data_IF_242411144306
#
_entry.id   IF_242411144306
#
_cell.length_a   1.000
_cell.length_b   1.000
_cell.length_c   1.000
_cell.angle_alpha   90.00
_cell.angle_beta   90.00
_cell.angle_gamma   90.00
#
_symmetry.space_group_name_H-M   'P 1'
#
loop_
_entity.id
_entity.type
_entity.pdbx_description
1 polymer ?
#
# COMPACT_ATOMS: atom_id res chain seq x y z
N UNK A 1 -5.65 -16.79 24.46
CA UNK A 1 -5.46 -16.12 23.38
C UNK A 1 -6.38 -17.08 22.36
N UNK A 2 -7.74 -16.38 21.42
CA UNK A 2 -8.13 -16.55 20.24
C UNK A 2 -7.05 -16.82 19.17
N UNK A 3 -6.47 -18.08 18.56
CA UNK A 3 -5.34 -18.03 17.70
C UNK A 3 -5.64 -17.26 15.86
N UNK A 4 -6.68 -17.32 16.32
CA UNK A 4 -7.61 -17.34 14.55
C UNK A 4 -7.78 -15.66 14.67
N UNK A 5 -7.91 -14.75 15.84
CA UNK A 5 -7.79 -13.06 15.73
C UNK A 5 -6.66 -12.71 15.57
N UNK A 6 -5.61 -12.50 14.49
CA UNK A 6 -4.89 -11.40 14.02
C UNK A 6 -4.07 -11.67 12.80
N UNK A 7 -3.20 -10.96 12.11
CA UNK A 7 -2.83 -10.89 11.20
C UNK A 7 -1.29 -11.34 10.83
N UNK A 8 -1.24 -13.34 10.68
CA UNK A 8 -0.11 -13.64 11.27
C UNK A 8 1.38 -13.21 10.09
N UNK A 9 0.73 -13.03 9.02
CA UNK A 9 1.30 -12.83 8.20
C UNK A 9 2.12 -11.42 7.68
N UNK A 10 1.47 -10.12 8.58
CA UNK A 10 1.87 -8.97 8.08
C UNK A 10 3.40 -8.74 8.99
N UNK A 11 4.28 -7.90 7.80
CA UNK A 11 5.66 -8.08 8.03
C UNK A 11 5.62 -6.92 8.86
N UNK A 12 6.39 -6.29 9.47
CA UNK A 12 7.51 -4.98 9.71
C UNK A 12 8.23 -4.40 9.18
N UNK A 13 8.54 -3.55 8.32
CA UNK A 13 10.19 -3.07 7.67
C UNK A 13 10.58 -2.13 8.05
N UNK A 14 11.96 -1.61 8.64
CA UNK A 14 12.51 -1.11 9.30
C UNK A 14 13.72 -0.65 8.68
N UNK A 15 13.98 0.32 8.47
CA UNK A 15 15.33 1.29 7.04
C UNK A 15 14.46 2.17 6.35
N UNK A 16 15.64 3.21 5.83
CA UNK A 16 15.23 4.06 5.06
C UNK A 16 14.32 3.86 3.62
N UNK A 17 13.34 4.53 3.87
CA UNK A 17 12.61 4.06 2.71
C UNK A 17 11.21 3.22 3.15
N UNK A 18 11.21 2.35 4.23
CA UNK A 18 10.70 1.32 4.50
C UNK A 18 9.93 -0.02 3.01
N UNK A 19 8.76 0.25 3.07
CA UNK A 19 8.31 -0.80 1.79
C UNK A 19 8.77 -0.49 0.71
N UNK A 20 8.28 1.18 0.63
CA UNK A 20 8.62 1.95 -0.86
C UNK A 20 9.83 1.29 -1.46
N UNK A 21 10.66 0.47 -0.61
CA UNK A 21 12.38 0.37 -1.69
C UNK A 21 11.92 -0.94 -2.16
N UNK A 22 11.20 -1.92 -1.63
CA UNK A 22 11.19 -2.63 -2.45
C UNK A 22 9.64 -3.05 -2.75
N UNK A 23 8.76 -2.47 -2.78
CA UNK A 23 7.14 -2.76 -3.17
C UNK A 23 6.69 -2.90 -4.55
N UNK A 24 5.90 -3.78 -5.00
CA UNK A 24 5.40 -4.07 -6.28
C UNK A 24 4.97 -2.69 -7.13
N UNK A 25 4.94 -1.72 -6.61
CA UNK A 25 4.68 0.00 -7.71
C UNK A 25 3.39 0.04 -7.84
N UNK A 26 2.29 -0.85 -7.89
CA UNK A 26 0.95 -1.19 -8.35
C UNK A 26 0.41 0.57 -7.29
N UNK A 27 -0.19 1.65 -8.04
CA UNK A 27 -0.70 2.51 -7.60
C UNK A 27 -2.04 3.22 -8.48
N UNK A 28 -3.28 2.13 -8.13
CA UNK A 28 -4.66 2.20 -8.46
C UNK A 28 -5.41 3.29 -7.81
N UNK A 29 -6.32 4.29 -8.54
CA UNK A 29 -7.16 4.50 -7.88
C UNK A 29 -8.09 3.86 -6.87
N UNK A 30 -8.41 4.24 -5.88
CA UNK A 30 -9.75 3.69 -5.28
C UNK A 30 -10.89 4.08 -6.06
N UNK A 31 -11.77 2.98 -6.19
CA UNK A 31 -13.16 2.93 -6.81
C UNK A 31 -14.17 3.59 -5.45
N UNK A 32 -14.26 4.68 -6.67
CA UNK A 32 -15.43 6.21 -6.05
C UNK A 32 -16.71 5.23 -5.46
N UNK A 33 -17.88 4.07 -5.84
CA UNK A 33 -18.74 3.27 -5.11
C UNK A 33 -18.32 2.47 -4.53
N UNK A 34 -17.16 1.94 -3.89
CA UNK A 34 -17.02 1.43 -2.82
C UNK A 34 -15.76 1.57 -1.81
N UNK A 35 -14.64 1.97 -2.28
CA UNK A 35 -13.19 2.16 -1.64
C UNK A 35 -13.48 3.39 -1.12
N UNK A 36 -13.35 4.76 -2.17
CA UNK A 36 -13.03 6.06 -1.78
C UNK A 36 -13.93 6.56 -0.53
N UNK A 37 -13.05 7.25 0.43
CA UNK A 37 -13.54 7.78 1.37
C UNK A 37 -14.66 9.29 0.89
N UNK A 38 -15.85 9.34 1.43
CA UNK A 38 -16.78 10.63 1.43
C UNK A 38 -16.03 11.97 2.79
N UNK A 39 -14.92 12.57 1.70
CA UNK A 39 -13.91 13.20 2.98
C UNK A 39 -13.41 14.60 1.81
N UNK A 40 -13.54 14.05 0.50
CA UNK A 40 -13.46 14.94 -0.32
C UNK A 40 -14.34 15.18 -1.83
N UNK A 41 -14.22 15.81 -2.11
CA UNK A 41 -15.33 16.10 -3.63
C UNK A 41 -14.37 15.00 -4.71
N UNK A 42 -15.46 15.27 -5.85
CA UNK A 42 -14.60 14.65 -6.99
C UNK A 42 -13.49 15.24 -7.80
N UNK A 43 -13.70 16.75 -7.47
CA UNK A 43 -12.78 17.36 -8.61
C UNK A 43 -11.03 17.20 -7.26
N UNK A 44 -11.77 17.55 -5.83
CA UNK A 44 -10.69 17.77 -5.15
C UNK A 44 -9.67 15.74 -5.42
N UNK A 45 -10.42 14.85 -5.47
CA UNK A 45 -9.80 13.29 -5.68
C UNK A 45 -9.21 13.27 -6.76
N UNK A 46 -9.81 14.04 -7.69
CA UNK A 46 -9.35 14.13 -8.91
C UNK A 46 -8.05 14.35 -9.12
N UNK A 47 -7.98 15.95 -8.33
CA UNK A 47 -6.41 16.56 -8.52
C UNK A 47 -5.56 16.00 -7.31
N UNK A 48 -6.12 15.53 -6.33
CA UNK A 48 -5.05 14.69 -5.53
C UNK A 48 -4.65 13.65 -5.82
N UNK A 49 -5.24 12.99 -6.70
CA UNK A 49 -4.82 11.64 -7.41
C UNK A 49 -4.06 12.40 -8.69
N UNK A 50 -4.03 12.85 -9.48
CA UNK A 50 -3.33 13.58 -10.70
C UNK A 50 -1.76 13.77 -9.56
N UNK A 51 -1.99 14.85 -8.85
CA UNK A 51 -0.63 15.39 -7.97
C UNK A 51 0.48 14.07 -7.32
N UNK A 52 -0.40 13.07 -6.61
CA UNK A 52 -0.05 11.51 -6.48
C UNK A 52 0.85 10.88 -7.50
N UNK A 53 -0.51 10.81 -8.61
CA UNK A 53 0.04 10.21 -9.69
C UNK A 53 1.54 11.16 -10.58
N UNK A 54 1.66 12.28 -10.46
CA UNK A 54 2.81 13.01 -11.08
C UNK A 54 4.39 12.64 -9.80
N UNK A 55 4.37 12.80 -8.72
CA UNK A 55 4.81 12.31 -7.66
C UNK A 55 5.81 10.59 -7.79
N UNK A 56 4.73 9.75 -7.99
CA UNK A 56 5.05 8.23 -8.23
C UNK A 56 5.22 8.63 -9.54
N UNK A 57 5.28 9.25 -10.35
CA UNK A 57 5.26 8.65 -11.47
C UNK A 57 4.55 7.59 -12.36
N UNK A 58 3.45 7.83 -11.99
CA UNK A 58 2.54 6.32 -12.32
C UNK A 58 2.17 6.52 -14.07
N UNK A 59 2.30 4.88 -14.78
CA UNK A 59 2.19 5.19 -15.91
C UNK A 59 0.84 3.76 -16.17
N UNK A 60 0.32 3.69 -16.64
CA UNK A 60 -0.35 2.55 -17.45
C UNK A 60 0.59 1.67 -18.92
N UNK A 61 0.95 2.90 -19.26
CA UNK A 61 1.38 2.26 -20.70
C UNK A 61 2.80 1.89 -20.62
N UNK A 62 3.92 1.48 -19.63
CA UNK A 62 5.36 1.18 -19.85
C UNK A 62 4.83 -0.56 -20.16
N UNK A 63 4.41 -1.03 -20.35
CA UNK A 63 4.04 -2.67 -20.38
C UNK A 63 3.16 -2.63 -21.84
N UNK A 64 3.12 -1.83 -22.36
CA UNK A 64 2.21 -1.51 -24.14
C UNK A 64 3.23 -2.43 -25.00
N UNK A 65 4.17 -2.46 -25.09
CA UNK A 65 4.82 -3.06 -26.03
C UNK A 65 5.28 -4.79 -25.73
N UNK A 66 5.02 -5.22 -24.90
CA UNK A 66 4.74 -6.29 -24.48
C UNK A 66 4.44 -7.20 -24.98
N UNK A 67 4.34 -8.52 -25.66
CA UNK A 67 3.64 -9.31 -26.47
C UNK A 67 2.93 -10.23 -25.33
N UNK A 68 3.28 -10.53 -24.67
CA UNK A 68 2.39 -11.36 -23.24
C UNK A 68 1.67 -10.23 -23.07
N UNK A 69 1.80 -8.69 -23.00
CA UNK A 69 1.13 -8.03 -22.04
C UNK A 69 0.01 -8.17 -22.50
N UNK A 70 -0.67 -7.77 -24.02
CA UNK A 70 -1.17 -7.79 -25.40
C UNK A 70 -1.69 -8.61 -25.33
N UNK A 71 -1.38 -9.97 -25.61
CA UNK A 71 -2.00 -11.33 -25.84
C UNK A 71 -2.86 -11.79 -24.62
N UNK A 72 -2.10 -11.51 -23.39
CA UNK A 72 -3.09 -12.03 -22.23
C UNK A 72 -4.28 -11.32 -21.80
N UNK A 73 -4.26 -9.99 -22.46
CA UNK A 73 -5.51 -8.46 -22.02
C UNK A 73 -6.40 -9.11 -23.14
N UNK A 74 -5.73 -9.03 -24.42
CA UNK A 74 -6.83 -9.74 -25.51
C UNK A 74 -7.65 -11.01 -25.35
N UNK A 75 -7.12 -11.65 -24.82
CA UNK A 75 -7.20 -12.96 -24.46
C UNK A 75 -8.49 -13.00 -23.68
N UNK A 76 -7.79 -12.39 -22.63
CA UNK A 76 -9.31 -12.14 -21.67
C UNK A 76 -10.19 -10.63 -21.93
N UNK A 77 -10.01 -10.17 -22.77
CA UNK A 77 -11.08 -9.41 -22.81
C UNK A 77 -12.33 -10.07 -23.90
N UNK A 78 -11.77 -10.92 -24.93
CA UNK A 78 -12.56 -11.67 -25.46
C UNK A 78 -13.35 -12.51 -24.54
N UNK A 79 -12.59 -13.26 -23.57
CA UNK A 79 -12.97 -14.40 -23.12
C UNK A 79 -14.11 -13.80 -22.27
N UNK A 80 -13.75 -12.54 -21.40
CA UNK A 80 -14.90 -12.23 -20.53
C UNK A 80 -15.26 -10.52 -20.31
N UNK A 81 -16.51 -10.75 -21.39
CA UNK A 81 -16.28 -9.73 -22.29
C UNK A 81 -17.48 -8.66 -21.62
N UNK A 82 -18.25 -9.05 -20.03
CA UNK A 82 -18.53 -8.76 -19.01
C UNK A 82 -17.28 -8.07 -18.07
N UNK A 83 -16.23 -8.18 -18.18
CA UNK A 83 -15.39 -7.57 -17.53
C UNK A 83 -14.42 -6.82 -18.09
N UNK A 84 -13.94 -5.49 -17.48
CA UNK A 84 -13.13 -4.74 -18.03
C UNK A 84 -11.26 -5.16 -17.61
N UNK A 85 -10.35 -5.43 -18.55
CA UNK A 85 -9.06 -5.80 -18.36
C UNK A 85 -8.19 -4.41 -19.08
N UNK A 86 -7.96 -3.78 -17.63
CA UNK A 86 -6.74 -2.58 -18.51
C UNK A 86 -5.50 -2.96 -17.95
N UNK A 87 -4.37 -2.09 -18.22
CA UNK A 87 -3.01 -1.91 -18.04
C UNK A 87 -3.21 -1.89 -16.25
N UNK A 88 -2.41 -2.26 -15.74
CA UNK A 88 -2.06 -1.97 -14.18
C UNK A 88 -1.05 -0.62 -14.21
N UNK A 89 -2.07 0.22 -13.43
CA UNK A 89 -1.06 1.26 -13.24
C UNK A 89 0.28 1.67 -12.36
N UNK A 90 1.60 1.49 -12.73
CA UNK A 90 2.75 1.32 -12.13
C UNK A 90 3.35 2.40 -11.64
N UNK A 91 3.72 2.94 -10.82
CA UNK A 91 4.97 3.96 -10.15
C UNK A 91 6.41 3.57 -10.78
N UNK A 92 6.42 3.61 -12.37
CA UNK A 92 7.83 3.68 -13.19
C UNK A 92 7.89 4.00 -13.87
N UNK A 93 9.57 4.74 -14.60
CA UNK A 93 9.57 4.94 -15.84
C UNK A 93 10.58 3.70 -16.72
N UNK A 94 10.38 3.68 -17.98
CA UNK A 94 11.07 3.12 -18.61
C UNK A 94 12.39 4.09 -19.02
N UNK A 95 13.28 3.59 -19.28
CA UNK A 95 14.46 4.33 -19.69
C UNK A 95 14.60 4.75 -20.98
N UNK A 96 14.21 5.70 -21.93
CA UNK A 96 14.23 5.69 -22.83
C UNK A 96 15.56 5.60 -23.81
N UNK A 97 17.29 5.03 -23.26
CA UNK A 97 17.98 4.86 -24.29
C UNK A 97 18.47 3.54 -23.79
N UNK A 98 17.36 2.38 -23.08
CA UNK A 98 17.22 1.13 -22.99
C UNK A 98 15.98 0.88 -22.55
N UNK A 99 14.93 0.52 -23.83
CA UNK A 99 13.42 -0.04 -23.21
C UNK A 99 13.25 -1.07 -22.22
N UNK A 100 14.55 -1.76 -22.33
CA UNK A 100 14.64 -2.90 -21.67
C UNK A 100 14.58 -2.56 -20.10
N UNK A 101 15.03 -1.63 -19.66
CA UNK A 101 15.19 -1.38 -18.29
C UNK A 101 14.21 -0.46 -18.08
N UNK A 102 13.58 -0.42 -16.65
CA UNK A 102 12.12 -0.10 -15.86
C UNK A 102 12.93 0.73 -14.68
N UNK A 103 13.02 1.94 -14.65
CA UNK A 103 13.26 2.07 -13.26
C UNK A 103 11.93 2.27 -12.36
N UNK A 104 11.82 1.66 -11.26
CA UNK A 104 11.17 2.10 -10.13
C UNK A 104 10.70 2.83 -9.41
N UNK A 105 10.03 3.39 -9.24
CA UNK A 105 9.47 4.42 -8.25
C UNK A 105 9.39 4.17 -6.46
N UNK A 106 10.51 4.42 -6.09
CA UNK A 106 10.87 4.64 -4.39
C UNK A 106 10.62 6.00 -4.00
N UNK A 107 11.10 5.69 -2.35
CA UNK A 107 11.13 7.36 -1.48
C UNK A 107 12.16 7.83 -2.11
N UNK A 108 13.16 7.61 -2.44
CA UNK A 108 14.26 7.90 -2.96
C UNK A 108 13.71 9.03 -4.20
N UNK A 109 13.03 7.98 -5.17
CA UNK A 109 12.74 8.88 -5.93
C UNK A 109 11.46 10.20 -6.32
N UNK A 110 10.84 10.42 -5.07
CA UNK A 110 10.07 11.02 -4.75
C UNK A 110 10.66 11.75 -3.85
N UNK A 111 11.59 11.99 -3.12
CA UNK A 111 12.51 12.38 -2.27
C UNK A 111 13.86 13.17 -3.65
N UNK A 112 14.26 12.95 -4.44
CA UNK A 112 14.83 13.08 -5.30
C UNK A 112 16.13 13.85 -5.15
N UNK A 113 16.23 14.92 -5.03
CA UNK A 113 17.70 15.14 -4.39
C UNK A 113 18.67 14.83 -3.14
N UNK A 114 16.98 15.54 -1.63
CA UNK A 114 16.92 15.41 -0.83
C UNK A 114 17.07 13.74 -0.55
N UNK A 115 17.24 12.64 -1.45
CA UNK A 115 17.64 11.54 -1.10
C UNK A 115 19.49 11.25 -1.79
N UNK A 116 19.71 12.13 -1.81
CA UNK A 116 21.51 11.87 -1.84
C UNK A 116 22.16 12.08 -0.51
N UNK A 117 23.20 10.91 -0.29
CA UNK A 117 23.34 10.62 1.29
C UNK A 117 24.59 11.80 1.20
N UNK A 118 25.22 12.60 0.06
CA UNK A 118 26.21 13.55 0.39
C UNK A 118 25.22 14.95 0.68
N UNK A 119 24.17 15.25 0.37
CA UNK A 119 23.58 16.24 0.38
C UNK A 119 23.44 16.46 2.57
N UNK A 120 24.59 17.18 2.80
CA UNK A 120 24.91 17.88 4.09
C UNK A 120 24.31 19.61 4.08
N UNK A 121 23.42 19.93 5.07
CA UNK A 121 23.35 21.10 5.46
C UNK A 121 22.02 21.61 4.13
N UNK A 122 21.30 22.74 4.80
CA UNK A 122 19.94 23.35 4.44
C UNK A 122 18.88 22.80 5.38
N UNK A 123 18.04 22.63 4.77
CA UNK A 123 16.28 23.03 5.20
C UNK A 123 16.17 21.41 5.56
N UNK A 124 16.42 20.44 5.20
CA UNK A 124 16.04 18.99 5.31
C UNK A 124 17.83 18.45 5.75
N UNK A 125 16.61 17.35 6.82
CA UNK A 125 18.46 16.36 8.00
C UNK A 125 17.39 14.97 7.62
N UNK A 126 18.42 13.86 7.42
CA UNK A 126 17.74 12.78 7.52
C UNK A 126 19.09 11.59 8.45
N UNK A 127 18.29 11.51 9.99
CA UNK A 127 18.60 10.89 11.12
C UNK A 127 18.35 9.30 11.09
N UNK A 128 18.87 8.72 9.82
CA UNK A 128 18.87 7.39 9.84
C UNK A 128 18.96 6.53 11.46
N UNK A 129 18.41 5.20 11.86
CA UNK A 129 18.96 4.61 12.65
C UNK A 129 18.50 5.29 14.19
N UNK A 130 17.60 6.33 14.13
CA UNK A 130 16.66 6.89 15.18
C UNK A 130 15.34 6.61 15.36
N UNK A 131 15.18 6.19 16.37
CA UNK A 131 14.01 5.65 17.41
C UNK A 131 12.98 6.69 17.57
N UNK A 132 11.92 7.05 17.35
CA UNK A 132 10.97 7.99 17.70
C UNK A 132 10.15 7.31 18.60
N UNK A 133 10.25 7.36 20.34
CA UNK A 133 9.70 6.65 21.28
C UNK A 133 8.35 7.27 21.66
N UNK A 134 8.51 8.75 21.51
CA UNK A 134 7.15 9.25 22.21
C UNK A 134 7.16 10.98 21.34
N UNK A 135 5.82 11.34 21.74
CA UNK A 135 5.70 13.07 21.49
C UNK A 135 6.05 13.51 22.83
N UNK A 136 6.02 14.76 23.57
CA UNK A 136 6.12 15.34 24.72
C UNK A 136 5.13 16.51 23.84
N UNK A 137 4.05 16.40 24.77
CA UNK A 137 2.89 17.59 24.97
C UNK A 137 2.28 18.10 26.01
N UNK A 138 1.78 19.73 25.88
CA UNK A 138 1.81 20.33 26.65
C UNK A 138 0.64 20.25 26.79
N UNK A 139 0.11 20.00 27.65
CA UNK A 139 -1.42 19.72 27.80
C UNK A 139 -2.21 21.33 27.85
N UNK A 140 -1.79 22.51 28.86
CA UNK A 140 -1.92 23.72 28.58
C UNK A 140 -2.34 24.51 27.08
N UNK A 141 -1.15 24.17 26.25
CA UNK A 141 -1.15 24.54 24.86
C UNK A 141 -1.62 24.04 23.96
N UNK A 142 -2.30 22.86 24.35
CA UNK A 142 -2.99 21.33 22.96
C UNK A 142 -1.64 21.47 22.29
N UNK A 143 -0.23 21.62 22.37
CA UNK A 143 0.76 20.99 21.40
C UNK A 143 1.73 19.83 21.65
N UNK A 144 2.66 19.64 20.70
CA UNK A 144 3.43 18.89 20.59
C UNK A 144 4.59 19.62 21.12
N UNK A 145 5.69 19.73 21.64
CA UNK A 145 6.53 20.27 22.51
C UNK A 145 8.47 19.93 22.07
N UNK A 146 8.07 18.60 21.40
CA UNK A 146 9.00 17.95 21.42
C UNK A 146 8.85 16.52 20.89
N UNK A 147 9.89 15.77 20.34
CA UNK A 147 9.91 14.21 19.95
C UNK A 147 11.02 13.75 20.61
N UNK A 148 11.10 12.65 21.56
CA UNK A 148 11.94 12.02 21.86
C UNK A 148 12.54 10.71 20.83
N UNK A 149 13.91 11.19 20.83
CA UNK A 149 14.50 10.28 19.53
C UNK A 149 15.85 9.73 20.21
N UNK A 150 15.83 8.29 20.18
CA UNK A 150 16.87 7.49 20.78
C UNK A 150 17.74 6.74 19.21
N UNK A 151 19.04 7.51 19.43
CA UNK A 151 19.93 6.71 18.81
C UNK A 151 20.07 5.13 19.19
N UNK A 152 19.72 4.35 18.14
CA UNK A 152 19.99 3.05 18.23
C UNK A 152 21.58 2.34 18.40
N UNK A 153 22.39 2.92 18.25
CA UNK A 153 23.79 2.77 18.10
C UNK A 153 24.12 2.92 19.76
N UNK A 154 24.17 4.64 19.55
CA UNK A 154 24.73 4.92 21.04
C UNK A 154 23.85 4.90 22.27
N UNK A 155 22.49 4.49 22.13
CA UNK A 155 21.29 4.72 22.72
C UNK A 155 21.64 5.94 23.26
N UNK A 156 21.81 7.07 22.99
CA UNK A 156 21.80 8.36 23.40
C UNK A 156 20.32 8.61 23.20
N UNK A 157 19.49 9.80 24.52
CA UNK A 157 18.20 10.26 24.13
C UNK A 157 18.51 11.71 23.62
N UNK A 158 17.71 12.07 22.68
CA UNK A 158 17.51 13.78 22.12
C UNK A 158 16.33 13.82 22.04
N UNK A 159 15.62 15.01 22.27
CA UNK A 159 14.94 15.80 22.12
C UNK A 159 14.99 16.98 20.62
N UNK A 160 14.40 16.18 19.69
CA UNK A 160 13.93 17.32 18.51
C UNK A 160 12.15 18.27 18.34
N UNK A 161 12.86 19.18 18.59
CA UNK A 161 11.83 20.59 18.62
C UNK A 161 11.41 20.89 17.15
N UNK A 162 10.33 21.30 16.78
CA UNK A 162 9.68 21.64 15.75
C UNK A 162 8.44 22.44 16.14
N UNK A 163 8.27 23.20 14.92
CA UNK A 163 6.39 24.08 14.95
C UNK A 163 5.63 23.29 14.77
N UNK A 164 5.81 21.83 13.67
CA UNK A 164 4.76 20.93 13.12
C UNK A 164 5.63 19.72 13.68
N UNK A 165 4.77 18.78 13.45
CA UNK A 165 5.09 16.94 13.69
C UNK A 165 4.38 16.16 12.90
N UNK A 166 4.85 15.14 12.27
CA UNK A 166 4.11 14.39 11.12
C UNK A 166 4.75 12.87 11.66
N UNK A 167 3.94 12.07 12.05
CA UNK A 167 4.33 10.93 12.57
C UNK A 167 3.54 9.86 11.00
N UNK A 168 5.14 9.45 10.21
CA UNK A 168 4.58 8.23 9.03
C UNK A 168 5.41 6.88 9.81
N UNK A 169 5.19 6.39 10.40
CA UNK A 169 4.99 4.83 11.04
C UNK A 169 5.12 3.58 10.54
N UNK A 170 4.33 4.20 9.38
CA UNK A 170 2.77 3.14 9.00
C UNK A 170 1.39 2.54 9.82
N UNK A 171 1.01 1.95 9.20
CA UNK A 171 -0.07 2.19 9.94
C UNK A 171 -0.55 1.34 11.60
N UNK A 172 0.99 0.15 11.51
CA UNK A 172 0.68 0.02 12.70
C UNK A 172 1.92 0.85 14.15
N UNK A 173 2.99 0.58 13.40
CA UNK A 173 4.27 1.77 14.29
C UNK A 173 3.69 3.09 14.78
N UNK A 174 2.85 3.64 13.74
CA UNK A 174 2.44 5.15 14.46
C UNK A 174 1.26 4.84 15.91
N UNK A 175 0.65 4.28 15.98
CA UNK A 175 -0.31 3.58 17.46
C UNK A 175 0.87 3.39 18.26
N UNK A 176 1.99 3.04 18.27
CA UNK A 176 2.87 2.73 19.33
C UNK A 176 3.39 4.13 19.82
N UNK A 177 3.77 4.91 18.82
CA UNK A 177 4.08 6.34 19.25
C UNK A 177 2.95 7.13 19.86
N UNK A 178 1.79 6.57 19.40
CA UNK A 178 0.92 7.96 20.21
C UNK A 178 0.88 7.57 21.27
N UNK A 179 0.49 5.83 21.61
CA UNK A 179 -0.29 5.60 22.82
C UNK A 179 1.22 5.98 23.17
N UNK A 180 2.59 5.62 23.59
CA UNK A 180 3.67 6.32 24.41
C UNK A 180 3.36 7.61 24.60
N UNK A 181 2.77 8.94 23.80
CA UNK A 181 2.80 10.02 24.06
C UNK A 181 1.50 10.46 24.62
N UNK A 182 0.72 9.26 25.23
CA UNK A 182 -0.76 9.63 26.04
C UNK A 182 -2.14 9.71 25.04
N UNK A 183 -1.86 9.60 23.70
CA UNK A 183 -2.56 9.96 22.83
C UNK A 183 -3.39 8.19 22.63
N UNK A 184 -4.38 7.99 23.35
CA UNK A 184 -5.01 6.66 23.85
C UNK A 184 -6.69 6.66 23.54
N UNK A 185 -7.28 5.90 23.84
CA UNK A 185 -8.70 5.62 24.12
C UNK A 185 -9.10 6.23 25.53
N UNK A 186 -8.49 5.39 26.56
CA UNK A 186 -8.41 6.14 27.88
C UNK A 186 -8.45 7.71 27.87
N UNK A 187 -7.68 8.85 27.33
CA UNK A 187 -7.97 10.09 27.12
C UNK A 187 -8.46 10.53 25.81
N UNK A 188 -9.63 9.92 25.74
CA UNK A 188 -10.61 10.08 24.72
C UNK A 188 -10.33 9.97 23.32
N UNK A 189 -9.23 9.59 23.12
CA UNK A 189 -8.79 9.67 21.41
C UNK A 189 -9.90 8.28 20.99
N UNK A 190 -10.83 7.82 21.14
CA UNK A 190 -11.58 6.48 20.87
C UNK A 190 -11.18 5.78 19.96
N UNK A 191 -11.13 6.60 18.70
CA UNK A 191 -10.62 5.91 17.56
C UNK A 191 -9.45 5.24 17.26
N UNK A 192 -8.30 5.36 18.12
CA UNK A 192 -6.80 5.22 18.00
C UNK A 192 -6.95 3.64 17.91
N UNK A 193 -5.84 3.09 16.63
CA UNK A 193 -6.02 1.74 16.98
C UNK A 193 -7.17 0.72 16.33
N UNK A 194 -8.30 1.57 16.20
CA UNK A 194 -9.67 1.04 15.92
C UNK A 194 -9.90 1.04 14.44
N UNK A 195 -11.28 0.50 13.94
CA UNK A 195 -11.70 -0.01 12.80
C UNK A 195 -10.35 -0.12 11.64
N UNK A 196 -9.53 -0.89 12.16
CA UNK A 196 -8.12 -1.62 11.33
C UNK A 196 -8.85 -2.18 10.05
N UNK A 197 -8.55 -2.14 8.80
CA UNK A 197 -8.91 -2.85 7.46
C UNK A 197 -7.33 -3.75 7.71
N UNK A 198 -7.49 -4.53 6.67
CA UNK A 198 -6.93 -5.59 6.08
C UNK A 198 -7.13 -6.25 4.83
N UNK A 199 -6.34 -6.79 3.76
CA UNK A 199 -7.08 -7.43 2.24
C UNK A 199 -7.45 -8.92 3.05
N UNK A 200 -8.63 -9.41 2.73
CA UNK A 200 -7.79 -10.80 1.94
C UNK A 200 -7.77 -11.04 0.67
N UNK A 201 -6.82 -12.33 0.30
CA UNK A 201 -5.87 -12.78 -0.71
C UNK A 201 -5.90 -13.66 -1.35
N UNK A 202 -6.21 -14.48 -2.34
CA UNK A 202 -6.03 -15.53 -3.16
C UNK A 202 -4.88 -14.85 -4.21
N UNK A 203 -4.03 -16.57 -4.04
CA UNK A 203 -3.34 -15.91 -5.62
C UNK A 203 -3.68 -17.72 -6.46
N UNK A 204 -2.64 -17.51 -6.84
CA UNK A 204 -2.83 -18.58 -8.27
C UNK A 204 -1.15 -18.40 -8.92
N UNK A 205 -0.97 -19.45 -9.58
CA UNK A 205 0.28 -19.27 -10.79
C UNK A 205 -0.24 -20.50 -12.22
N UNK A 206 -0.36 -19.84 -13.42
CA UNK A 206 -0.30 -20.66 -14.34
C UNK A 206 0.62 -20.75 -15.21
N UNK A 207 0.64 -21.39 -15.89
CA UNK A 207 1.48 -21.84 -17.17
C UNK A 207 0.55 -21.51 -18.29
N UNK A 208 0.41 -20.71 -19.41
CA UNK A 208 -0.13 -19.98 -20.39
C UNK A 208 -0.32 -21.31 -21.49
N UNK A 209 -1.58 -21.56 -21.98
CA UNK A 209 -2.23 -22.49 -22.95
C UNK A 209 -0.83 -22.08 -24.22
N UNK A 210 -0.59 -23.59 -24.84
CA UNK A 210 0.02 -23.61 -26.20
C UNK A 210 -0.87 -22.44 -26.92
N UNK A 211 -1.70 -22.82 -27.50
CA UNK A 211 -2.78 -22.28 -28.43
C UNK A 211 -2.79 -20.75 -28.60
N UNK A 212 -2.34 -19.98 -27.33
CA UNK A 212 -2.04 -18.55 -27.04
C UNK A 212 -0.76 -18.42 -27.53
N UNK A 213 0.57 -19.04 -26.83
CA UNK A 213 1.92 -19.11 -27.25
C UNK A 213 1.78 -19.06 -28.96
N UNK A 214 1.31 -20.04 -29.72
CA UNK A 214 1.36 -20.12 -31.29
C UNK A 214 0.79 -19.02 -31.43
N UNK A 215 -0.38 -18.22 -31.23
CA UNK A 215 -1.22 -17.24 -31.85
C UNK A 215 0.04 -16.03 -32.28
N UNK A 216 0.61 -16.16 -31.63
CA UNK A 216 1.94 -14.61 -31.30
C UNK A 216 3.21 -15.33 -32.44
N UNK A 217 2.89 -15.97 -32.91
CA UNK A 217 4.03 -16.46 -33.95
C UNK A 217 4.18 -16.29 -35.01
N UNK A 218 3.05 -15.29 -35.65
CA UNK A 218 3.26 -14.58 -36.87
C UNK A 218 3.17 -13.00 -36.24
N UNK A 219 3.66 -12.26 -35.24
CA UNK A 219 4.35 -11.08 -34.73
C UNK A 219 5.58 -11.16 -35.49
N UNK A 220 6.40 -9.97 -36.15
CA UNK A 220 7.73 -9.80 -36.30
C UNK A 220 8.31 -9.89 -35.79
N UNK A 221 8.54 -9.66 -34.44
CA UNK A 221 9.28 -9.83 -33.21
C UNK A 221 9.74 -11.32 -33.17
N UNK A 222 8.38 -12.07 -32.89
CA UNK A 222 8.39 -13.61 -33.03
C UNK A 222 9.30 -14.51 -33.96
N UNK A 223 8.86 -14.01 -35.45
CA UNK A 223 9.46 -14.79 -35.99
C UNK A 223 10.53 -14.46 -36.84
N UNK A 224 11.57 -12.59 -36.12
CA UNK A 224 12.90 -12.37 -35.82
C UNK A 224 13.46 -13.46 -34.35
N UNK A 225 12.78 -13.82 -33.75
CA UNK A 225 13.63 -14.86 -32.26
C UNK A 225 13.47 -16.00 -32.96
N UNK A 226 12.46 -16.42 -33.77
CA UNK A 226 12.39 -17.70 -34.62
C UNK A 226 14.20 -17.93 -35.28
N UNK A 227 14.22 -16.93 -36.26
CA UNK A 227 15.62 -17.09 -37.25
C UNK A 227 16.55 -17.04 -36.16
N UNK A 228 16.78 -16.55 -35.16
CA UNK A 228 17.91 -16.55 -34.46
C UNK A 228 18.28 -17.73 -33.56
N UNK A 229 17.05 -18.02 -32.91
CA UNK A 229 16.72 -18.99 -32.22
C UNK A 229 15.74 -20.61 -32.54
N UNK A 230 16.27 -20.85 -33.78
CA UNK A 230 15.16 -22.25 -34.39
C UNK A 230 15.03 -23.44 -33.21
N UNK A 231 15.63 -23.49 -32.48
CA UNK A 231 15.02 -24.29 -31.54
C UNK A 231 14.49 -23.90 -30.06
N UNK A 232 14.28 -22.76 -30.45
CA UNK A 232 13.55 -22.38 -28.76
C UNK A 232 11.94 -22.26 -29.15
N UNK A 233 10.69 -22.99 -28.69
CA UNK A 233 9.73 -23.79 -29.09
C UNK A 233 8.72 -22.67 -28.84
N UNK A 234 8.99 -21.68 -27.92
CA UNK A 234 8.26 -20.50 -27.68
C UNK A 234 7.94 -19.80 -28.76
N UNK A 235 9.11 -18.91 -29.26
CA UNK A 235 9.81 -17.97 -30.39
C UNK A 235 9.05 -16.25 -30.07
N UNK A 236 8.93 -16.42 -28.41
CA UNK A 236 8.53 -14.98 -27.70
C UNK A 236 9.48 -14.39 -27.70
N UNK A 237 10.85 -13.12 -27.78
CA UNK A 237 11.40 -12.73 -27.43
C UNK A 237 12.01 -13.04 -25.76
N UNK A 238 13.34 -13.28 -25.43
CA UNK A 238 13.95 -13.67 -23.94
C UNK A 238 13.91 -12.41 -23.26
N UNK A 239 13.66 -11.20 -23.81
CA UNK A 239 13.89 -10.10 -23.10
C UNK A 239 12.33 -9.24 -23.22
N UNK A 240 11.17 -9.84 -23.85
CA UNK A 240 9.82 -9.71 -23.44
C UNK A 240 9.33 -8.91 -22.37
N UNK A 241 8.97 -8.42 -21.95
CA UNK A 241 8.19 -8.15 -20.36
C UNK A 241 7.10 -8.67 -19.94
N UNK A 242 6.82 -8.71 -18.84
CA UNK A 242 5.72 -9.76 -18.24
C UNK A 242 4.64 -8.86 -18.37
N UNK A 243 3.28 -9.33 -18.72
CA UNK A 243 2.12 -8.68 -18.49
C UNK A 243 1.86 -8.06 -16.92
N UNK A 244 1.25 -6.79 -17.08
CA UNK A 244 0.85 -6.38 -16.26
C UNK A 244 -0.28 -5.30 -16.11
N UNK A 245 -1.34 -6.15 -15.85
CA UNK A 245 -2.80 -6.43 -15.96
C UNK A 245 -3.39 -6.45 -14.79
N UNK A 246 -4.92 -5.55 -14.80
CA UNK A 246 -5.77 -5.15 -13.63
C UNK A 246 -7.40 -5.43 -14.24
N UNK A 247 -7.95 -5.97 -13.20
CA UNK A 247 -9.16 -5.84 -13.31
C UNK A 247 -9.69 -4.51 -11.99
N UNK A 248 -9.94 -4.14 -12.31
CA UNK A 248 -10.31 -2.74 -11.45
C UNK A 248 -11.79 -3.23 -10.46
N UNK A 249 -11.57 -2.93 -9.18
CA UNK A 249 -12.61 -3.29 -8.37
C UNK A 249 -14.21 -2.12 -8.78
N UNK A 250 -14.98 -2.57 -8.71
CA UNK A 250 -16.54 -2.62 -8.95
C UNK A 250 -17.23 -2.74 -7.88
N UNK A 251 -18.85 -2.33 -7.12
CA UNK A 251 -19.73 -2.81 -6.84
C UNK A 251 -20.05 -4.44 -7.08
N UNK A 252 -20.05 -4.61 -8.58
CA UNK A 252 -20.43 -6.43 -8.91
C UNK A 252 -19.52 -7.05 -8.45
N UNK A 253 -17.86 -6.62 -8.76
CA UNK A 253 -16.90 -7.84 -8.46
C UNK A 253 -15.54 -6.69 -7.45
N UNK A 254 -16.28 -6.80 -5.99
CA UNK A 254 -15.38 -5.72 -5.19
C UNK A 254 -14.29 -6.25 -4.36
N UNK A 255 -13.53 -7.00 -5.72
CA UNK A 255 -11.90 -7.29 -5.23
C UNK A 255 -11.17 -6.30 -6.25
N UNK A 256 -9.70 -6.29 -5.95
CA UNK A 256 -8.93 -5.95 -6.89
C UNK A 256 -8.15 -7.15 -7.46
N UNK A 257 -7.83 -6.58 -8.92
CA UNK A 257 -7.09 -8.07 -9.59
C UNK A 257 -5.53 -7.52 -10.15
N UNK A 258 -4.85 -8.21 -9.79
CA UNK A 258 -3.30 -8.29 -10.31
C UNK A 258 -2.70 -9.59 -11.52
N UNK A 259 -2.59 -9.30 -12.40
CA UNK A 259 -2.67 -10.56 -13.91
C UNK A 259 -1.02 -10.33 -14.32
N UNK A 260 0.27 -10.81 -13.64
CA UNK A 260 1.08 -9.85 -13.68
C UNK A 260 2.95 -11.20 -13.34
N UNK A 261 3.39 -10.62 -13.75
CA UNK A 261 4.45 -11.17 -12.77
C UNK A 261 5.15 -10.48 -11.63
N UNK A 262 5.11 -10.91 -10.32
CA UNK A 262 5.64 -10.01 -9.41
C UNK A 262 6.91 -10.60 -8.50
N UNK A 263 7.75 -9.94 -7.71
CA UNK A 263 8.82 -9.73 -7.43
C UNK A 263 8.64 -11.03 -6.39
N UNK A 264 7.13 -10.99 -5.31
CA UNK A 264 7.07 -11.51 -4.34
C UNK A 264 6.46 -13.35 -4.56
N UNK A 265 7.26 -14.00 -4.52
CA UNK A 265 6.69 -15.11 -4.51
C UNK A 265 5.36 -16.09 -3.69
N UNK A 266 4.67 -16.29 -3.74
CA UNK A 266 3.75 -16.87 -2.87
C UNK A 266 3.99 -18.57 -2.90
N UNK A 267 4.52 -19.01 -4.27
CA UNK A 267 4.48 -20.25 -4.34
C UNK A 267 5.83 -20.37 -4.91
N UNK A 268 6.16 -22.10 -4.59
CA UNK A 268 7.38 -22.17 -5.74
C UNK A 268 7.29 -22.17 -6.64
N UNK A 269 8.48 -21.56 -7.87
CA UNK A 269 8.23 -21.45 -8.87
C UNK A 269 8.78 -23.09 -9.50
N UNK A 270 8.31 -23.80 -10.43
CA UNK A 270 9.33 -24.61 -11.09
C UNK A 270 10.08 -24.52 -11.86
N UNK A 271 11.36 -25.27 -11.62
CA UNK A 271 12.45 -24.43 -12.56
C UNK A 271 12.54 -25.11 -13.46
N UNK A 272 11.70 -26.00 -13.53
CA UNK A 272 11.71 -26.86 -15.33
C UNK A 272 10.56 -25.97 -16.09
N UNK A 273 9.53 -24.79 -15.55
CA UNK A 273 9.23 -24.42 -16.72
C UNK A 273 9.64 -23.03 -17.14
N UNK A 274 9.68 -22.62 -18.32
CA UNK A 274 10.00 -21.27 -18.95
C UNK A 274 9.17 -20.45 -18.16
N UNK A 275 10.26 -19.46 -17.45
CA UNK A 275 9.74 -18.12 -16.88
C UNK A 275 8.58 -17.26 -17.86
N UNK A 276 8.82 -17.60 -19.49
CA UNK A 276 8.17 -16.69 -20.65
C UNK A 276 6.31 -17.28 -20.34
N UNK A 277 6.19 -18.18 -19.90
CA UNK A 277 5.15 -19.44 -19.89
C UNK A 277 4.11 -18.31 -18.38
N UNK A 278 4.98 -18.13 -17.46
CA UNK A 278 3.89 -18.28 -15.96
C UNK A 278 3.70 -16.96 -15.83
N UNK A 279 2.50 -17.15 -15.24
CA UNK A 279 1.75 -15.70 -14.86
C UNK A 279 1.10 -15.92 -13.17
N UNK A 280 1.35 -14.54 -12.42
CA UNK A 280 0.98 -14.58 -11.41
C UNK A 280 -0.28 -13.84 -11.29
N UNK A 281 -1.59 -14.65 -10.60
CA UNK A 281 -2.44 -14.17 -10.55
C UNK A 281 -3.22 -13.55 -8.96
N UNK A 282 -3.14 -12.30 -8.48
CA UNK A 282 -3.77 -12.23 -7.25
C UNK A 282 -5.12 -12.03 -7.60
N UNK A 283 -5.85 -11.75 -6.27
CA UNK A 283 -6.94 -10.97 -5.95
C UNK A 283 -6.64 -10.59 -4.42
N UNK A 284 -7.57 -9.56 -4.70
CA UNK A 284 -7.65 -8.53 -3.48
C UNK A 284 -8.78 -8.43 -2.98
N UNK A 285 -9.91 -8.83 -2.18
CA UNK A 285 -10.47 -8.56 -1.66
C UNK A 285 -10.69 -7.50 -0.64
N UNK A 286 -12.10 -6.78 0.22
CA UNK A 286 -11.74 -6.01 1.13
C UNK A 286 -12.32 -6.70 2.71
N UNK A 287 -11.80 -6.05 3.78
CA UNK A 287 -13.06 -6.26 5.34
C UNK A 287 -13.05 -4.69 5.34
N UNK A 288 -14.25 -4.74 5.61
CA UNK A 288 -14.94 -3.82 6.12
C UNK A 288 -14.51 -2.94 7.50
N UNK A 289 -14.59 -1.80 7.61
CA UNK A 289 -14.52 -1.27 9.47
C UNK A 289 -15.09 -1.61 10.45
N UNK A 290 -14.57 -1.96 11.02
CA UNK A 290 -15.38 -2.51 12.48
C UNK A 290 -14.40 -2.17 13.62
N UNK A 291 -15.10 -1.60 14.78
CA UNK A 291 -14.66 -1.00 16.14
C UNK A 291 -13.55 -2.29 16.54
N UNK A 292 -14.71 -3.24 16.32
CA UNK A 292 -13.79 -4.63 17.55
C UNK A 292 -12.32 -4.99 16.31
N UNK A 293 -11.89 -4.63 15.18
CA UNK A 293 -10.65 -5.09 14.59
C UNK A 293 -9.62 -3.49 14.92
N UNK A 294 -8.95 -4.09 15.75
CA UNK A 294 -8.07 -2.95 16.33
C UNK A 294 -6.51 -3.58 16.32
N UNK A 295 -5.37 -2.22 16.59
CA UNK A 295 -4.49 -2.89 17.80
C UNK A 295 -4.22 -1.95 18.75
N UNK A 296 -3.86 -3.08 19.45
CA UNK A 296 -3.86 -2.31 21.14
C UNK A 296 -2.15 -2.47 21.87
N UNK A 297 -2.00 -1.84 22.49
CA UNK A 297 -0.75 -1.77 23.31
C UNK A 297 -0.61 -2.12 24.73
N UNK A 298 0.00 -2.58 25.56
CA UNK A 298 0.03 -2.84 26.75
C UNK A 298 1.11 -1.77 27.36
N UNK A 299 1.20 -1.24 28.65
CA UNK A 299 2.12 -0.39 29.61
C UNK A 299 3.35 -1.81 29.99
N UNK A 300 4.86 -1.88 29.76
CA UNK A 300 5.65 -2.91 30.65
C UNK A 300 5.71 -3.92 29.41
N UNK A 301 4.78 -3.95 28.40
CA UNK A 301 5.43 -5.19 27.22
C UNK A 301 5.97 -4.30 25.86
N UNK A 302 7.36 -4.28 25.99
CA UNK A 302 8.13 -3.86 24.91
C UNK A 302 8.82 -4.19 24.11
N UNK A 303 8.70 -4.18 22.79
CA UNK A 303 9.38 -4.82 21.48
C UNK A 303 10.94 -4.79 21.44
N UNK A 304 11.57 -5.32 20.32
CA UNK A 304 12.83 -5.11 20.30
C UNK A 304 13.54 -3.54 20.91
N UNK A 305 12.98 -2.78 20.09
CA UNK A 305 13.07 -1.65 19.89
C UNK A 305 12.73 -0.79 21.06
N UNK A 306 12.52 -1.31 22.38
CA UNK A 306 12.25 -0.71 23.44
C UNK A 306 10.92 0.15 23.12
N UNK A 307 9.32 -0.06 22.07
CA UNK A 307 8.41 0.53 21.53
C UNK A 307 7.71 -0.47 22.55
N UNK A 308 6.28 0.29 23.16
CA UNK A 308 5.31 -1.18 22.93
C UNK A 308 4.56 -1.97 22.06
N UNK A 309 4.99 -3.73 22.63
CA UNK A 309 4.51 -4.49 21.81
C UNK A 309 2.78 -4.54 21.06
N UNK A 310 2.85 -4.29 20.33
CA UNK A 310 1.40 -4.01 19.12
C UNK A 310 0.73 -5.65 19.39
N UNK A 311 -0.54 -5.54 20.15
CA UNK A 311 -1.64 -6.81 19.87
C UNK A 311 -2.59 -6.64 19.23
N UNK A 312 -2.89 -7.08 17.75
CA UNK A 312 -3.78 -7.00 17.33
C UNK A 312 -5.02 -7.73 17.58
N UNK A 313 -5.98 -7.93 17.00
CA UNK A 313 -7.36 -8.43 16.83
C UNK A 313 -7.67 -8.00 15.51
N UNK A 314 -7.90 -8.87 14.61
CA UNK A 314 -8.36 -9.04 13.46
C UNK A 314 -9.66 -10.05 12.82
N UNK A 315 -10.18 -9.83 12.63
CA UNK A 315 -11.50 -10.61 12.09
C UNK A 315 -11.98 -10.22 10.96
N UNK A 316 -12.11 -11.37 9.89
CA UNK A 316 -13.40 -11.83 9.12
C UNK A 316 -14.99 -11.58 9.24
N UNK A 317 -15.60 -10.54 9.06
CA UNK A 317 -16.79 -10.43 9.51
C UNK A 317 -17.58 -10.11 10.65
N UNK A 318 -18.03 -10.55 11.31
CA UNK A 318 -18.92 -10.71 12.73
C UNK A 318 -18.34 -11.70 13.49
N UNK A 319 -18.85 -11.61 14.74
CA UNK A 319 -18.45 -13.13 15.88
C UNK A 319 -19.68 -14.32 15.73
N UNK A 320 -19.15 -14.97 15.93
CA UNK A 320 -19.84 -16.38 15.77
C UNK A 320 -20.26 -17.14 14.20
N UNK A 321 -21.43 -17.96 14.15
CA UNK A 321 -21.63 -18.79 12.71
C UNK A 321 -21.29 -17.71 11.74
N UNK A 322 -22.10 -16.31 11.62
CA UNK A 322 -21.92 -15.31 10.45
C UNK A 322 -20.32 -14.85 10.11
N UNK A 323 -19.21 -14.74 11.46
CA UNK A 323 -17.85 -15.19 10.87
C UNK A 323 -17.41 -16.40 9.33
N UNK A 324 -18.19 -17.68 10.11
CA UNK A 324 -17.62 -18.41 9.54
C UNK A 324 -18.01 -18.53 7.95
N UNK A 325 -19.43 -18.10 7.48
CA UNK A 325 -20.18 -17.99 6.72
C UNK A 325 -19.88 -16.52 5.85
N UNK A 326 -19.78 -15.39 6.09
CA UNK A 326 -19.01 -14.05 5.91
C UNK A 326 -17.30 -14.73 5.09
N UNK A 327 -16.68 -15.57 6.36
CA UNK A 327 -15.33 -15.46 5.52
C UNK A 327 -15.19 -16.96 4.14
N UNK A 328 -16.56 -17.87 4.19
CA UNK A 328 -16.40 -18.62 3.20
C UNK A 328 -17.09 -18.05 2.07
N UNK A 329 -18.12 -17.05 2.30
CA UNK A 329 -18.55 -16.51 1.20
C UNK A 329 -17.68 -15.46 0.13
N UNK A 330 -16.76 -15.18 0.95
CA UNK A 330 -15.80 -14.06 0.62
C UNK A 330 -14.63 -15.18 -0.32
N UNK A 331 -13.97 -15.79 0.36
CA UNK A 331 -13.25 -16.63 -0.19
C UNK A 331 -13.82 -17.66 -1.36
N UNK A 332 -15.23 -17.71 -1.40
CA UNK A 332 -15.37 -18.47 -2.62
C UNK A 332 -15.70 -17.90 -4.26
N UNK A 333 -15.93 -16.55 -3.28
CA UNK A 333 -16.14 -15.46 -4.65
C UNK A 333 -14.92 -15.02 -4.77
N UNK A 334 -13.82 -14.79 -4.66
CA UNK A 334 -13.09 -14.34 -5.09
C UNK A 334 -11.75 -15.74 -5.46
N UNK A 335 -12.15 -16.99 -5.09
CA UNK A 335 -11.39 -17.73 -5.39
C UNK A 335 -12.39 -18.66 -7.07
N UNK A 336 -13.60 -18.22 -6.64
CA UNK A 336 -14.27 -18.56 -8.09
C UNK A 336 -14.18 -17.96 -9.43
N UNK A 337 -13.73 -16.37 -8.47
CA UNK A 337 -13.25 -15.68 -10.08
C UNK A 337 -12.22 -15.54 -10.73
N UNK A 338 -11.41 -16.21 -9.96
CA UNK A 338 -9.66 -16.48 -9.93
C UNK A 338 -9.54 -17.39 -10.96
N UNK A 339 -10.01 -18.25 -10.65
CA UNK A 339 -9.83 -19.79 -11.30
C UNK A 339 -10.83 -19.94 -12.71
N UNK A 340 -11.73 -18.90 -12.84
CA UNK A 340 -12.60 -18.96 -14.23
C UNK A 340 -11.82 -17.55 -14.88
N UNK A 341 -10.94 -16.75 -14.58
CA UNK A 341 -10.02 -15.87 -15.26
C UNK A 341 -8.94 -16.50 -15.49
N UNK A 342 -8.30 -17.38 -14.73
CA UNK A 342 -6.79 -18.07 -14.67
C UNK A 342 -7.02 -19.11 -15.84
N UNK A 343 -8.58 -20.29 -15.63
CA UNK A 343 -8.24 -21.38 -16.68
C UNK A 343 -8.35 -20.44 -17.90
N UNK A 344 -9.25 -19.62 -18.41
CA UNK A 344 -9.29 -18.99 -19.19
C UNK A 344 -7.97 -18.79 -20.74
N UNK A 345 -6.73 -18.30 -19.77
CA UNK A 345 -5.45 -18.24 -20.37
C UNK A 345 -4.41 -19.49 -19.93
N UNK A 346 -4.53 -20.31 -19.16
CA UNK A 346 -3.39 -21.02 -18.62
C UNK A 346 -4.18 -22.26 -17.74
N UNK A 347 -3.01 -23.17 -17.47
CA UNK A 347 -3.52 -24.61 -16.34
C UNK A 347 -2.14 -24.06 -14.88
N UNK A 348 -2.89 -24.25 -14.18
CA UNK A 348 -2.34 -24.25 -13.49
C UNK A 348 -1.04 -25.09 -13.04
N UNK A 349 0.08 -24.39 -12.65
CA UNK A 349 1.50 -25.12 -12.35
C UNK A 349 1.14 -25.79 -11.33
N UNK A 350 1.88 -27.15 -11.28
CA UNK A 350 2.18 -27.92 -9.82
C UNK A 350 2.69 -27.20 -8.55
N UNK A 351 1.95 -27.03 -7.01
CA UNK A 351 2.00 -26.29 -6.31
C UNK A 351 1.88 -24.73 -6.22
N UNK A 352 1.30 -24.17 -7.49
CA UNK A 352 0.63 -22.74 -8.23
C UNK A 352 -0.91 -22.55 -8.08
N UNK A 353 -1.50 -24.00 -7.26
CA UNK A 353 -2.84 -23.84 -7.77
C UNK A 353 -3.70 -23.02 -6.24
N UNK A 354 -4.66 -22.25 -6.91
CA UNK A 354 -5.44 -21.42 -5.64
C UNK A 354 -5.64 -21.41 -4.57
N UNK A 355 -5.24 -20.72 -4.12
CA UNK A 355 -5.35 -20.71 -2.29
C UNK A 355 -5.09 -19.58 -2.02
N UNK A 356 -6.07 -19.51 -0.76
CA UNK A 356 -6.11 -18.08 0.42
C UNK A 356 -4.91 -18.15 1.17
N UNK A 357 -4.50 -16.59 1.46
CA UNK A 357 -3.16 -16.52 1.98
C UNK A 357 -3.96 -16.07 3.39
N UNK A 358 -2.52 -16.70 4.25
CA UNK A 358 -3.15 -16.05 5.45
C UNK A 358 -3.03 -14.33 6.05
N UNK A 359 -3.74 -14.09 6.65
CA UNK A 359 -4.32 -12.52 7.10
C UNK A 359 -2.56 -11.62 7.35
N UNK A 360 -2.89 -10.46 6.51
CA UNK A 360 -1.52 -9.55 6.47
C UNK A 360 -0.80 -9.88 5.76
N UNK A 361 -1.21 -11.11 4.84
CA UNK A 361 0.38 -11.53 3.05
C UNK A 361 -0.25 -10.67 2.49
N UNK A 362 -1.19 -9.02 2.20
CA UNK A 362 -1.07 -8.21 1.59
C UNK A 362 -0.73 -7.28 2.14
N UNK A 363 -0.04 -6.95 3.16
CA UNK A 363 0.53 -6.24 3.95
C UNK A 363 0.19 -4.14 3.95
N UNK A 364 -1.57 -4.37 3.56
CA UNK A 364 -2.42 -3.12 2.98
C UNK A 364 -2.88 -2.99 4.10
N UNK A 365 -2.92 -2.82 5.51
CA UNK A 365 -3.32 -2.15 6.59
C UNK A 365 -3.47 -0.87 6.24
N UNK A 366 -4.53 -0.42 6.66
CA UNK A 366 -5.57 0.86 7.04
C UNK A 366 -6.37 0.85 8.12
N UNK A 367 -6.67 1.80 8.28
CA UNK A 367 -7.93 2.36 9.69
C UNK A 367 -7.72 2.83 10.48
N UNK A 368 -6.39 2.27 11.13
CA UNK A 368 -6.52 2.53 12.38
C UNK A 368 -5.93 3.98 13.07
N UNK A 369 -5.51 4.82 11.86
CA UNK A 369 -5.78 6.21 12.37
C UNK A 369 -6.73 7.03 11.63
N UNK A 370 -7.48 6.42 11.10
CA UNK A 370 -8.67 7.19 10.41
C UNK A 370 -8.62 8.29 10.77
N UNK A 371 -8.84 9.39 9.55
CA UNK A 371 -9.49 10.65 9.27
C UNK A 371 -11.17 10.67 8.97
N UNK A 372 -11.61 11.87 9.54
CA UNK A 372 -13.18 11.88 9.68
C UNK A 372 -13.55 13.46 9.48
N UNK A 373 -14.68 13.32 9.43
CA UNK A 373 -15.05 14.66 8.98
C UNK A 373 -15.55 15.80 10.76
N UNK A 374 -15.32 15.20 11.40
CA UNK A 374 -15.78 15.87 12.92
C UNK A 374 -15.23 14.92 13.98
N UNK A 375 -14.63 15.46 15.02
CA UNK A 375 -14.05 14.95 16.07
C UNK A 375 -15.23 14.13 17.23
N UNK A 376 -16.02 13.25 16.69
CA UNK A 376 -16.97 12.49 17.56
C UNK A 376 -16.48 11.17 17.79
N UNK A 377 -15.33 10.91 18.08
CA UNK A 377 -14.70 9.77 18.48
C UNK A 377 -14.50 8.69 17.88
N UNK A 378 -15.36 8.79 16.42
CA UNK A 378 -15.20 7.66 15.28
C UNK A 378 -13.71 7.88 14.40
N UNK A 379 -13.24 8.84 14.67
CA UNK A 379 -11.93 8.98 14.09
C UNK A 379 -11.02 9.68 14.57
N UNK A 380 -9.74 9.89 14.13
CA UNK A 380 -8.29 10.39 14.78
C UNK A 380 -8.00 11.43 14.65
N UNK A 381 -7.50 11.81 13.07
CA UNK A 381 -7.36 12.69 12.33
C UNK A 381 -8.78 13.60 11.79
N UNK A 382 -8.30 14.75 11.23
CA UNK A 382 -9.45 15.40 10.72
C UNK A 382 -8.98 15.07 8.52
N UNK A 383 -10.06 15.77 8.14
CA UNK A 383 -9.49 15.31 6.71
C UNK A 383 -8.23 15.82 6.03
N UNK A 384 -7.54 16.85 6.67
CA UNK A 384 -6.17 17.12 6.53
C UNK A 384 -4.86 16.18 7.00
N UNK A 385 -5.03 15.36 7.70
CA UNK A 385 -4.62 14.72 8.71
C UNK A 385 -4.26 15.17 9.73
N UNK A 386 -4.65 16.10 10.09
CA UNK A 386 -4.27 17.18 11.52
C UNK A 386 -4.88 15.96 12.37
N UNK A 387 -4.39 15.56 13.69
CA UNK A 387 -5.06 14.73 15.00
C UNK A 387 -6.26 15.63 15.91
N UNK A 388 -7.19 15.53 15.47
CA UNK A 388 -7.75 16.18 16.93
C UNK A 388 -7.56 16.54 17.93
N UNK A 389 -8.00 17.81 18.84
CA UNK A 389 -7.53 18.27 19.48
C UNK A 389 -5.97 18.78 19.75
N UNK A 390 -5.01 18.43 18.47
CA UNK A 390 -3.26 19.18 19.03
C UNK A 390 -3.38 20.13 17.69
N UNK A 391 -2.66 20.95 18.32
CA UNK A 391 -2.78 22.18 17.11
C UNK A 391 -1.83 22.04 15.52
N UNK A 392 -0.40 21.12 15.93
CA UNK A 392 0.82 20.81 15.47
C UNK A 392 1.18 19.36 14.94
N UNK A 393 0.11 18.53 15.08
CA UNK A 393 0.46 16.70 15.19
C UNK A 393 -0.20 16.63 13.58
N UNK A 394 0.11 15.54 12.86
CA UNK A 394 -0.64 15.34 11.41
C UNK A 394 0.14 13.97 11.34
N UNK A 395 -0.46 13.05 10.85
CA UNK A 395 -0.62 11.71 10.50
C UNK A 395 -0.34 11.33 9.31
N UNK A 396 0.76 11.10 8.61
CA UNK A 396 0.89 10.06 6.84
C UNK A 396 0.94 8.68 7.12
N UNK A 397 0.55 8.13 6.14
CA UNK A 397 0.57 6.73 5.75
C UNK A 397 -0.98 5.95 5.56
N UNK A 398 -0.56 4.79 5.33
CA UNK A 398 -2.42 4.22 4.89
C UNK A 398 -3.30 3.77 6.55
N UNK A 399 -2.53 4.06 7.64
CA UNK A 399 -3.84 4.13 8.76
C UNK A 399 -4.70 5.48 8.64
N UNK A 400 -4.74 6.36 8.24
CA UNK A 400 -5.43 7.43 7.96
C UNK A 400 -6.73 7.01 7.00
N UNK A 401 -6.62 6.23 6.01
CA UNK A 401 -7.50 5.79 5.25
C UNK A 401 -8.64 5.35 6.37
N UNK A 402 -10.07 6.01 6.40
CA UNK A 402 -10.82 5.34 7.00
C UNK A 402 -11.79 4.43 6.75
N UNK A 403 -12.04 3.55 4.70
CA UNK A 403 -12.92 2.75 4.38
C UNK A 403 -12.24 1.88 4.03
N UNK A 404 -12.92 0.77 3.75
CA UNK A 404 -12.67 -0.25 3.31
C UNK A 404 -11.48 -0.26 2.10
N UNK A 405 -10.79 -1.17 2.03
CA UNK A 405 -9.83 -1.07 0.75
C UNK A 405 -9.59 -2.60 -0.19
N UNK A 406 -10.02 -2.70 -1.27
CA UNK A 406 -9.76 -3.77 -1.80
C UNK A 406 -7.82 -3.29 -2.86
N UNK A 407 -8.29 -2.05 -3.67
CA UNK A 407 -6.65 -1.76 -4.24
C UNK A 407 -5.68 -1.45 -3.06
N UNK A 408 -4.56 -1.61 -3.71
CA UNK A 408 -2.94 -1.22 -3.46
C UNK A 408 -3.21 0.40 -2.69
N UNK A 409 -3.67 0.45 -1.22
CA UNK A 409 -3.83 1.85 -1.10
C UNK A 409 -2.80 3.21 -0.91
N UNK A 410 -1.58 2.73 -1.35
CA UNK A 410 -0.42 3.84 -1.50
C UNK A 410 -0.31 5.19 -2.03
N UNK A 411 -1.47 5.03 -2.96
CA UNK A 411 -1.34 6.33 -3.59
C UNK A 411 -2.97 6.87 -3.22
N UNK A 412 -3.57 6.30 -2.45
CA UNK A 412 -4.58 7.21 -1.87
C UNK A 412 -4.00 7.48 -0.77
N UNK A 413 -3.04 6.95 0.07
CA UNK A 413 -2.04 7.74 1.55
C UNK A 413 -1.48 8.56 1.18
N UNK A 414 -1.24 8.78 0.07
CA UNK A 414 -0.38 9.83 -0.81
C UNK A 414 -1.34 11.35 -0.85
N UNK A 415 -2.58 10.92 -1.50
CA UNK A 415 -3.50 12.43 -1.38
C UNK A 415 -3.50 12.56 0.07
N UNK A 416 -3.45 11.91 0.87
CA UNK A 416 -3.36 12.16 2.36
C UNK A 416 -2.96 13.25 2.88
N UNK A 417 -1.49 12.43 2.40
CA UNK A 417 -0.07 13.37 2.56
C UNK A 417 -0.22 14.89 2.14
N UNK A 418 -0.46 14.50 0.96
CA UNK A 418 -0.30 16.06 0.22
C UNK A 418 -1.66 17.21 0.61
N UNK A 419 -2.47 16.69 1.24
CA UNK A 419 -3.65 17.43 1.88
C UNK A 419 -2.87 18.23 3.20
N UNK A 420 -2.57 17.22 4.05
CA UNK A 420 -1.77 17.62 5.13
C UNK A 420 -0.64 18.21 5.05
N UNK A 421 0.73 18.52 4.23
CA UNK A 421 1.49 18.83 3.68
C UNK A 421 1.20 20.30 3.50
N UNK A 422 -0.16 20.87 2.69
CA UNK A 422 -1.13 21.90 2.03
C UNK A 422 -1.01 22.55 3.17
N UNK A 423 -1.77 21.81 4.20
CA UNK A 423 -2.32 22.40 5.30
C UNK A 423 -1.22 22.80 6.50
N UNK A 424 -0.09 22.03 6.44
CA UNK A 424 1.04 22.69 7.05
C UNK A 424 1.56 23.92 6.90
N UNK A 425 2.05 23.90 5.34
CA UNK A 425 2.31 25.28 4.44
C UNK A 425 1.61 26.67 4.74
N UNK A 426 0.13 26.43 4.92
CA UNK A 426 -0.92 27.28 5.04
C UNK A 426 -1.41 28.01 6.30
N UNK A 427 -0.76 26.76 7.64
CA UNK A 427 -1.03 27.64 9.10
C UNK A 427 0.84 28.07 8.94
N UNK A 428 1.66 27.74 8.30
CA UNK A 428 3.35 28.12 8.56
C UNK A 428 2.94 29.44 7.79
N UNK A 429 2.88 30.05 7.32
CA UNK A 429 2.54 31.35 6.04
C UNK A 429 1.12 32.08 7.11
N UNK A 430 0.19 31.62 7.35
CA UNK A 430 -0.41 32.21 8.72
C UNK A 430 0.23 32.83 9.58
N UNK A 431 1.07 32.22 10.67
CA UNK A 431 1.69 32.50 11.60
C UNK A 431 3.04 33.48 11.29
N UNK A 432 3.67 33.46 10.34
CA UNK A 432 4.76 34.36 9.73
C UNK A 432 4.07 35.88 9.39
N UNK A 433 2.52 35.65 8.94
CA UNK A 433 2.22 36.97 8.37
C UNK A 433 1.62 37.83 9.88
N UNK A 434 1.26 37.03 10.74
CA UNK A 434 0.72 37.47 11.98
C UNK A 434 1.55 38.19 12.82
N UNK A 435 3.08 38.00 12.62
CA UNK A 435 3.98 38.17 13.29
C UNK A 435 4.16 37.27 14.70
N UNK A 436 3.06 36.78 15.27
CA UNK A 436 3.35 36.17 16.35
C UNK A 436 4.83 35.16 16.43
N UNK A 437 5.68 35.67 17.28
CA UNK A 437 6.82 34.63 17.32
C UNK A 437 6.29 33.31 18.38
N UNK A 438 6.49 32.25 17.48
CA UNK A 438 5.80 30.81 18.08
C UNK A 438 7.20 30.93 19.22
N UNK A 439 6.93 30.58 20.23
CA UNK A 439 7.70 30.29 21.60
C UNK A 439 8.32 28.57 21.35
N UNK A 440 9.47 29.01 20.83
CA UNK A 440 10.31 28.06 20.15
C UNK A 440 11.90 28.82 19.96
N UNK A 441 12.05 29.60 20.79
CA UNK A 441 13.53 29.88 20.83
C UNK A 441 14.69 29.07 22.03
N UNK A 442 15.78 28.00 21.08
CA UNK A 442 16.18 27.74 21.80
C UNK A 442 16.68 25.57 21.81
#
# INVERSE_FOLDING_TARGET
MEPYNNIPAAPVVRGVGGMGSYWSCATPEMCPDVERPDLFTDEEWRELYAKAKALFRTTDTAFDHSIRHQLVKESLTQAHRDRKFANLPLACERNPFDPDRVQWTGPASILGKLADPHLHGGNFELKSRHCCRKLLIDDTSQQVIGAELVDLYTNEVTVAKARFYVICGGAILTNGILFNSGIRPETGYNAVGHYLTEQTMAVCQIALKNSLIESTWSDPRCQEQYKRFPNDPLRIPFDDPSPQITIPVTEKHPWHTQIQRDPFHYNSIPASIDPRLIIDIRFFGYVEPSYENHVTFQEGYNDAFGMPQPIIRFRVGEAGLKRQQSMMDEFNNIVGSMVNIALSIGDFLPGGEPKVLPLGAATHICGTTRAGTKDDGTSVVDRNSKIWRLDNLFIGGCGVIPTQNACNPTLTAACFAIVGARKIVQELADIERSGKSSYIDS
#
